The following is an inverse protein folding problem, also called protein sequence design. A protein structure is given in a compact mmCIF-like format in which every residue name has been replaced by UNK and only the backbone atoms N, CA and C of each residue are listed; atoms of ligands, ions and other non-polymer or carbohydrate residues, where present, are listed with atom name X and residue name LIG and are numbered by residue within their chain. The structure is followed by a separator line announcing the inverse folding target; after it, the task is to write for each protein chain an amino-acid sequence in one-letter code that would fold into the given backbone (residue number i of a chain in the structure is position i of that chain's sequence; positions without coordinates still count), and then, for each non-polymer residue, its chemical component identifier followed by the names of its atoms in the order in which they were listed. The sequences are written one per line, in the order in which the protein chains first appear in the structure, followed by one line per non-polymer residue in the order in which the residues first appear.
data_IF_799991100580
#
_entry.id   IF_799991100580
#
_cell.length_a   1.000
_cell.length_b   1.000
_cell.length_c   1.000
_cell.angle_alpha   90.00
_cell.angle_beta   90.00
_cell.angle_gamma   90.00
#
_symmetry.space_group_name_H-M   'P 1'
#
loop_
_entity.id
_entity.type
_entity.pdbx_description
1 polymer ?
#
# COMPACT_ATOMS: atom_id res chain seq x y z
N UNK A 1 14.42 53.30 -6.18
CA UNK A 1 13.71 52.43 -6.88
C UNK A 1 12.65 52.44 -5.98
N UNK A 2 11.47 52.26 -6.38
CA UNK A 2 10.09 51.95 -6.05
C UNK A 2 9.14 50.96 -5.68
N UNK A 3 8.98 50.32 -5.23
CA UNK A 3 8.18 48.68 -5.09
C UNK A 3 7.16 48.45 -6.59
N UNK A 4 6.85 49.39 -7.04
CA UNK A 4 6.11 49.42 -8.58
C UNK A 4 7.18 48.84 -9.38
N UNK A 5 8.39 49.86 -9.36
CA UNK A 5 9.26 49.58 -10.35
C UNK A 5 9.69 48.27 -10.22
N UNK A 6 9.90 47.34 -8.81
CA UNK A 6 10.79 46.41 -8.61
C UNK A 6 9.55 45.33 -9.13
N UNK A 7 8.04 45.55 -8.93
CA UNK A 7 7.08 44.25 -9.36
C UNK A 7 7.04 44.19 -10.62
N UNK A 8 7.05 45.35 -11.49
CA UNK A 8 7.00 45.08 -12.73
C UNK A 8 8.09 44.64 -13.50
N UNK A 9 9.31 44.72 -13.23
CA UNK A 9 10.55 44.50 -13.45
C UNK A 9 10.50 42.56 -13.19
N UNK A 10 9.80 42.29 -12.06
CA UNK A 10 9.80 40.29 -11.61
C UNK A 10 8.56 40.02 -12.58
N UNK A 11 7.31 40.75 -12.49
CA UNK A 11 6.33 39.90 -12.86
C UNK A 11 5.88 40.27 -14.51
N UNK A 12 6.41 41.64 -14.75
CA UNK A 12 6.10 41.92 -15.92
C UNK A 12 4.90 43.18 -15.92
N UNK A 13 3.44 42.29 -15.70
CA UNK A 13 2.04 43.17 -15.86
C UNK A 13 1.33 43.01 -14.48
N UNK A 14 0.26 43.66 -13.79
CA UNK A 14 -0.36 43.08 -12.76
C UNK A 14 -1.17 42.34 -13.36
N UNK A 15 -1.35 41.73 -14.27
CA UNK A 15 -1.83 40.31 -14.65
C UNK A 15 -1.09 39.52 -14.20
N UNK A 16 0.28 39.19 -14.63
CA UNK A 16 1.00 38.22 -13.91
C UNK A 16 1.06 38.04 -12.71
N UNK A 17 1.44 39.26 -11.69
CA UNK A 17 0.54 39.34 -10.36
C UNK A 17 -0.32 38.90 -9.64
N UNK A 18 -1.30 39.29 -10.17
CA UNK A 18 -2.84 38.23 -9.84
C UNK A 18 -2.66 37.02 -10.31
N UNK A 19 -1.86 36.32 -11.60
CA UNK A 19 -1.98 35.12 -11.54
C UNK A 19 -0.73 34.08 -10.48
N UNK A 20 0.13 34.86 -10.01
CA UNK A 20 1.37 34.68 -9.33
C UNK A 20 0.67 34.36 -7.89
N UNK A 21 -0.04 35.24 -7.49
CA UNK A 21 -0.87 35.36 -6.02
C UNK A 21 -1.83 34.41 -6.00
N UNK A 22 -2.95 34.10 -7.02
CA UNK A 22 -3.92 33.08 -7.56
C UNK A 22 -3.33 31.83 -7.25
N UNK A 23 -1.99 31.38 -8.30
CA UNK A 23 -1.15 29.91 -8.32
C UNK A 23 -0.80 29.85 -6.56
N UNK A 24 -0.07 31.05 -6.21
CA UNK A 24 0.67 30.45 -4.74
C UNK A 24 -0.70 30.38 -3.54
N UNK A 25 -1.57 30.84 -3.61
CA UNK A 25 -2.88 30.62 -3.15
C UNK A 25 -3.14 28.88 -3.28
N UNK A 26 -3.38 29.06 -4.58
CA UNK A 26 -4.21 27.35 -4.74
C UNK A 26 -2.91 26.64 -4.43
N UNK A 27 -1.73 26.98 -4.54
CA UNK A 27 -0.21 26.32 -3.74
C UNK A 27 -0.56 25.57 -2.37
N UNK A 28 -0.59 26.40 -1.83
CA UNK A 28 -1.32 26.43 -0.20
C UNK A 28 -1.88 25.99 0.17
N UNK A 29 -3.33 26.34 -0.68
CA UNK A 29 -4.69 25.28 0.15
C UNK A 29 -4.69 24.13 -0.62
N UNK A 30 -3.76 23.73 -1.35
CA UNK A 30 -3.45 22.14 -2.29
C UNK A 30 -2.44 21.75 -0.96
N UNK A 31 -1.55 22.32 -0.23
CA UNK A 31 -0.58 21.83 0.65
C UNK A 31 -1.00 21.33 1.79
N UNK A 32 -1.78 22.62 1.75
CA UNK A 32 -2.40 22.33 3.52
C UNK A 32 -3.77 21.18 3.64
N UNK A 33 -4.27 21.15 2.63
CA UNK A 33 -5.49 20.07 2.51
C UNK A 33 -4.88 18.84 2.29
N UNK A 34 -3.39 18.31 1.60
CA UNK A 34 -2.56 17.42 1.59
C UNK A 34 -2.04 17.04 2.83
N UNK A 35 -1.19 17.79 3.60
CA UNK A 35 -0.82 17.77 4.82
C UNK A 35 -1.88 17.25 5.91
N UNK A 36 -3.02 18.07 6.03
CA UNK A 36 -3.42 17.58 6.77
C UNK A 36 -4.21 16.47 6.79
N UNK A 37 -4.60 16.35 5.35
CA UNK A 37 -4.84 14.64 4.90
C UNK A 37 -4.00 13.59 5.24
N UNK A 38 -2.60 14.24 5.21
CA UNK A 38 -1.79 12.98 5.38
C UNK A 38 -1.52 12.66 7.03
N UNK A 39 -1.11 13.98 7.75
CA UNK A 39 -1.44 14.27 9.68
C UNK A 39 -2.84 12.86 9.82
N UNK A 40 -3.64 14.27 9.22
CA UNK A 40 -4.94 13.12 9.72
C UNK A 40 -4.93 11.17 9.59
N UNK A 41 -4.46 10.99 8.52
CA UNK A 41 -4.42 9.50 8.11
C UNK A 41 -3.57 8.78 9.20
N UNK A 42 -2.88 9.66 9.61
CA UNK A 42 -1.40 8.43 10.59
C UNK A 42 -1.70 8.80 11.92
N UNK A 43 -2.38 9.76 12.18
CA UNK A 43 -3.26 10.06 13.87
C UNK A 43 -4.47 8.77 13.62
N UNK A 44 -5.09 8.89 12.99
CA UNK A 44 -6.39 7.56 12.85
C UNK A 44 -5.27 6.87 13.07
N UNK A 45 -4.60 6.29 12.43
CA UNK A 45 -3.63 5.02 12.37
C UNK A 45 -3.72 4.57 14.02
N UNK A 46 -2.88 5.62 14.56
CA UNK A 46 -2.41 5.84 16.04
C UNK A 46 -3.38 5.25 16.91
N UNK A 47 -4.54 6.17 16.87
CA UNK A 47 -5.62 5.92 17.35
C UNK A 47 -6.15 4.69 17.30
N UNK A 48 -6.33 4.00 16.12
CA UNK A 48 -7.12 2.70 16.13
C UNK A 48 -6.11 1.11 16.71
N UNK A 49 -4.75 1.77 16.75
CA UNK A 49 -3.57 0.48 16.97
C UNK A 49 -3.79 0.90 18.88
N UNK A 50 -3.86 2.23 19.48
CA UNK A 50 -4.22 2.11 21.15
C UNK A 50 -5.53 1.92 21.51
N UNK A 51 -6.49 1.96 20.52
CA UNK A 51 -7.53 1.34 20.66
C UNK A 51 -7.57 -0.55 21.12
N UNK A 52 -7.10 -0.91 19.73
CA UNK A 52 -6.95 -2.24 19.89
C UNK A 52 -5.98 -2.46 21.25
N UNK A 53 -4.82 -1.58 21.47
CA UNK A 53 -4.08 -2.13 22.13
C UNK A 53 -4.67 -2.15 23.89
N UNK A 54 -5.54 -1.46 24.32
CA UNK A 54 -6.14 -1.29 25.49
C UNK A 54 -7.03 -2.19 25.53
N UNK A 55 -7.90 -2.58 24.65
CA UNK A 55 -8.65 -3.79 24.51
C UNK A 55 -7.38 -5.23 24.38
N UNK A 56 -6.68 -5.16 24.16
CA UNK A 56 -5.73 -6.81 24.50
C UNK A 56 -5.12 -6.65 25.48
N UNK A 57 -4.52 -5.47 26.25
CA UNK A 57 -4.44 -5.37 27.36
C UNK A 57 -4.91 -6.01 28.66
N UNK A 58 -6.62 -5.42 28.62
CA UNK A 58 -7.21 -6.12 29.40
C UNK A 58 -7.86 -7.12 29.07
N UNK A 59 -7.32 -7.93 28.24
CA UNK A 59 -7.72 -9.57 27.74
C UNK A 59 -6.65 -10.06 28.46
N UNK A 60 -5.42 -9.84 27.85
CA UNK A 60 -4.23 -10.17 28.81
C UNK A 60 -4.40 -10.30 30.14
N UNK A 61 -4.25 -9.33 30.57
CA UNK A 61 -4.17 -9.37 32.36
C UNK A 61 -4.95 -10.13 32.92
N UNK A 62 -6.66 -9.90 32.76
CA UNK A 62 -7.27 -10.98 32.85
C UNK A 62 -6.97 -12.68 32.96
N UNK A 63 -6.66 -12.89 31.43
CA UNK A 63 -5.96 -14.33 31.06
C UNK A 63 -4.69 -14.39 31.94
N UNK A 64 -4.23 -13.49 32.20
CA UNK A 64 -2.65 -13.54 33.34
C UNK A 64 -3.35 -14.21 34.62
N UNK A 65 -4.51 -13.53 35.07
CA UNK A 65 -4.81 -13.88 36.45
C UNK A 65 -5.25 -15.12 36.72
N UNK A 66 -6.13 -15.30 35.52
CA UNK A 66 -6.91 -16.73 35.29
C UNK A 66 -5.77 -18.13 35.36
N UNK A 67 -4.81 -17.81 34.67
CA UNK A 67 -3.43 -19.28 34.74
C UNK A 67 -2.72 -18.76 36.08
N UNK A 68 -2.40 -17.67 36.08
CA UNK A 68 -1.31 -17.85 37.90
C UNK A 68 -2.12 -17.86 39.04
N UNK A 69 -3.36 -17.46 39.08
CA UNK A 69 -4.49 -18.05 40.53
C UNK A 69 -5.58 -18.98 40.01
N UNK A 70 -5.74 -19.56 39.52
CA UNK A 70 -6.77 -20.46 39.24
C UNK A 70 -7.75 -20.89 40.43
N UNK A 71 -7.26 -20.82 41.21
CA UNK A 71 -8.08 -21.24 42.90
C UNK A 71 -8.29 -20.18 43.46
N UNK A 72 -8.16 -18.96 42.99
CA UNK A 72 -8.32 -17.61 44.03
C UNK A 72 -9.44 -16.36 43.06
N UNK A 73 -9.51 -16.49 42.13
CA UNK A 73 -10.07 -15.07 41.28
C UNK A 73 -11.15 -16.72 40.28
N UNK A 74 -12.19 -16.17 41.39
CA UNK A 74 -14.23 -16.56 40.17
C UNK A 74 -14.05 -15.25 39.06
N UNK A 75 -13.18 -15.32 38.26
CA UNK A 75 -13.27 -14.63 37.63
C UNK A 75 -14.59 -14.71 36.66
N UNK A 76 -15.71 -14.31 36.49
CA UNK A 76 -16.70 -14.73 35.77
C UNK A 76 -16.53 -15.39 34.76
N UNK A 77 -16.80 -16.46 34.05
CA UNK A 77 -16.71 -17.04 32.69
C UNK A 77 -17.62 -16.13 31.78
N UNK A 78 -18.44 -15.53 32.33
CA UNK A 78 -19.56 -14.49 31.35
C UNK A 78 -18.48 -13.03 30.81
N UNK A 79 -17.69 -12.87 31.73
CA UNK A 79 -16.89 -11.64 31.38
C UNK A 79 -15.89 -11.97 30.50
N UNK A 80 -15.01 -13.08 30.93
CA UNK A 80 -14.15 -13.81 30.06
C UNK A 80 -14.64 -13.69 28.45
N UNK A 81 -15.64 -14.12 28.15
CA UNK A 81 -16.46 -14.71 27.08
C UNK A 81 -16.91 -13.14 26.50
N UNK A 82 -16.89 -11.92 27.62
CA UNK A 82 -17.53 -10.72 26.56
C UNK A 82 -16.59 -10.18 26.23
N UNK A 83 -15.25 -10.00 26.82
CA UNK A 83 -14.12 -9.73 26.37
C UNK A 83 -13.00 -10.54 25.19
N UNK A 84 -13.22 -11.63 24.84
CA UNK A 84 -13.19 -12.27 23.78
C UNK A 84 -14.06 -11.64 22.78
N UNK A 85 -15.58 -11.32 23.07
CA UNK A 85 -15.97 -10.86 22.28
C UNK A 85 -15.50 -9.42 21.55
N UNK A 86 -15.46 -8.83 22.49
CA UNK A 86 -14.91 -7.26 22.40
C UNK A 86 -13.47 -7.13 21.39
N UNK A 87 -12.60 -8.24 21.56
CA UNK A 87 -11.58 -8.66 21.10
C UNK A 87 -11.82 -8.74 19.37
N UNK A 88 -12.45 -9.98 19.66
CA UNK A 88 -13.41 -9.96 18.30
C UNK A 88 -13.42 -9.17 16.82
N UNK A 89 -13.79 -7.93 17.44
CA UNK A 89 -14.96 -7.05 17.13
C UNK A 89 -14.24 -5.79 16.98
N UNK A 90 -12.03 -6.14 17.08
CA UNK A 90 -11.47 -4.71 17.15
C UNK A 90 -11.12 -5.17 16.09
N UNK A 91 -10.43 -4.02 14.80
CA UNK A 91 -9.95 -4.25 13.82
C UNK A 91 -8.74 -4.34 13.32
N UNK A 92 -7.93 -4.75 13.96
CA UNK A 92 -6.40 -5.34 13.78
C UNK A 92 -5.96 -6.85 14.36
N UNK A 93 -7.34 -7.75 14.21
CA UNK A 93 -6.70 -9.01 14.81
C UNK A 93 -6.47 -9.75 13.82
N UNK A 94 -5.54 -10.30 14.04
CA UNK A 94 -4.44 -11.66 13.24
C UNK A 94 -5.43 -12.81 13.18
N UNK A 95 -5.93 -13.52 11.85
CA UNK A 95 -6.64 -14.55 11.24
C UNK A 95 -6.09 -15.54 12.46
N UNK A 96 -4.95 -16.00 12.63
CA UNK A 96 -4.46 -16.74 13.41
C UNK A 96 -5.43 -16.96 15.17
N UNK A 97 -5.13 -15.62 15.51
CA UNK A 97 -5.67 -15.27 17.04
C UNK A 97 -7.00 -15.29 16.64
N UNK A 98 -7.84 -14.72 15.94
CA UNK A 98 -9.33 -15.03 15.49
C UNK A 98 -9.60 -16.41 15.34
N UNK A 99 -9.28 -18.00 15.12
CA UNK A 99 -8.92 -18.88 14.77
C UNK A 99 -8.90 -19.84 16.40
N UNK A 100 -7.79 -19.44 16.92
CA UNK A 100 -7.50 -19.73 17.99
C UNK A 100 -8.71 -18.94 19.17
N UNK A 101 -8.91 -18.14 19.12
CA UNK A 101 -10.36 -17.47 19.93
C UNK A 101 -11.85 -18.03 20.05
N UNK A 102 -12.22 -17.94 18.49
CA UNK A 102 -13.51 -19.31 17.90
C UNK A 102 -13.55 -20.40 18.77
N UNK A 103 -12.00 -21.82 18.21
CA UNK A 103 -12.07 -22.47 18.99
C UNK A 103 -12.25 -22.64 20.49
N UNK A 104 -11.51 -21.70 21.15
CA UNK A 104 -12.06 -21.81 22.67
C UNK A 104 -13.40 -21.15 23.25
N UNK A 105 -14.25 -19.78 22.20
CA UNK A 105 -15.25 -20.00 22.45
C UNK A 105 -16.39 -21.34 22.26
N UNK A 106 -15.52 -22.12 21.10
CA UNK A 106 -16.65 -23.42 20.67
C UNK A 106 -15.79 -24.40 22.22
N UNK A 107 -15.00 -24.47 22.06
CA UNK A 107 -14.90 -25.94 23.01
C UNK A 107 -14.74 -25.72 24.78
N UNK A 108 -14.28 -23.89 25.20
CA UNK A 108 -14.21 -23.71 27.03
C UNK A 108 -12.85 -24.43 26.82
N UNK A 109 -12.31 -24.96 26.50
CA UNK A 109 -10.67 -25.80 26.96
C UNK A 109 -9.87 -25.10 27.52
N UNK A 110 -9.54 -25.12 28.58
CA UNK A 110 -8.46 -24.19 29.50
C UNK A 110 -6.97 -24.25 29.46
N UNK A 111 -6.53 -25.15 28.65
CA UNK A 111 -5.46 -25.81 28.37
C UNK A 111 -4.86 -25.40 27.26
N UNK A 112 -5.75 -24.68 26.25
CA UNK A 112 -5.70 -23.45 25.16
C UNK A 112 -5.69 -22.16 25.34
N UNK A 113 -6.05 -22.03 26.88
CA UNK A 113 -6.29 -20.30 27.65
C UNK A 113 -4.78 -19.97 27.74
N UNK A 114 -3.17 -20.84 27.99
CA UNK A 114 -1.98 -20.68 28.24
C UNK A 114 -1.45 -20.14 26.39
N UNK A 115 -1.55 -21.27 25.72
CA UNK A 115 -1.38 -21.07 23.90
C UNK A 115 -2.62 -19.29 23.67
N UNK A 116 -3.22 -19.43 24.29
CA UNK A 116 -4.16 -18.01 23.91
C UNK A 116 -3.82 -16.94 24.24
N UNK A 117 -2.61 -16.71 25.66
CA UNK A 117 -2.15 -15.82 26.30
C UNK A 117 -1.01 -15.76 25.48
N UNK A 118 -0.05 -16.99 25.20
CA UNK A 118 1.15 -16.33 24.29
C UNK A 118 1.35 -15.74 22.97
N UNK A 119 -0.38 -15.93 22.28
CA UNK A 119 -0.38 -15.44 21.13
C UNK A 119 -0.76 -14.31 21.24
N UNK A 120 -1.44 -13.65 22.04
CA UNK A 120 -1.88 -12.32 22.51
C UNK A 120 -0.73 -11.41 22.75
N UNK A 121 -0.20 -12.05 23.43
CA UNK A 121 1.20 -11.41 23.67
C UNK A 121 2.17 -11.21 22.48
N UNK A 122 2.25 -11.98 22.19
CA UNK A 122 2.91 -11.69 20.63
C UNK A 122 2.21 -10.72 19.65
N UNK A 123 1.38 -10.68 19.92
CA UNK A 123 0.13 -9.84 18.70
C UNK A 123 0.65 -8.33 19.35
N UNK A 124 0.14 -8.36 20.88
CA UNK A 124 0.96 -6.76 21.52
C UNK A 124 2.09 -6.53 21.75
N UNK A 125 2.91 -7.41 21.57
CA UNK A 125 4.44 -7.03 21.60
C UNK A 125 4.15 -6.40 19.71
N UNK A 126 3.74 -6.77 19.09
CA UNK A 126 3.81 -6.26 17.13
C UNK A 126 2.75 -5.25 17.31
N UNK A 127 2.24 -5.63 17.54
CA UNK A 127 1.31 -3.60 17.91
C UNK A 127 1.93 -2.23 18.17
N UNK A 128 2.79 -3.00 19.55
CA UNK A 128 3.55 -1.75 20.73
C UNK A 128 4.93 -2.02 19.43
N UNK A 129 5.44 -2.64 18.55
CA UNK A 129 6.19 -1.96 17.82
C UNK A 129 6.15 -1.49 16.90
N UNK A 130 4.70 -2.13 15.99
CA UNK A 130 4.27 -0.74 14.87
C UNK A 130 3.94 0.82 15.80
N UNK A 131 3.55 0.53 16.73
CA UNK A 131 3.14 2.24 17.18
C UNK A 131 4.66 2.66 17.28
N UNK A 132 5.68 2.16 18.26
CA UNK A 132 7.00 2.44 18.66
C UNK A 132 7.42 3.21 16.97
N UNK A 133 7.81 2.16 15.87
CA UNK A 133 8.15 3.26 15.10
C UNK A 133 6.99 4.05 14.00
N UNK A 134 5.71 4.17 14.32
CA UNK A 134 4.87 4.90 13.43
C UNK A 134 5.12 6.32 14.56
N UNK A 135 5.32 6.41 15.90
CA UNK A 135 5.56 7.04 16.96
C UNK A 135 6.87 7.87 16.62
N UNK A 136 7.84 7.04 16.29
CA UNK A 136 9.74 7.34 16.10
C UNK A 136 9.42 7.94 15.06
N UNK A 137 8.77 7.37 14.02
CA UNK A 137 8.71 8.59 12.53
C UNK A 137 7.82 9.57 12.67
N UNK A 138 7.05 10.13 13.76
CA UNK A 138 6.34 11.05 13.64
C UNK A 138 7.15 12.33 14.86
N UNK A 139 7.98 11.59 15.94
CA UNK A 139 8.68 12.87 16.40
C UNK A 139 9.91 12.91 16.33
N UNK A 140 10.70 11.74 15.51
CA UNK A 140 11.92 11.89 15.14
C UNK A 140 12.00 11.44 13.30
N UNK A 141 11.68 11.97 12.62
CA UNK A 141 12.07 11.51 11.33
C UNK A 141 13.45 11.97 10.67
N UNK A 142 14.10 10.76 10.54
CA UNK A 142 15.57 10.69 10.30
C UNK A 142 15.57 12.16 8.59
N UNK A 143 16.59 13.14 8.73
CA UNK A 143 16.79 14.41 8.12
C UNK A 143 16.07 14.03 6.70
N UNK A 144 16.11 12.53 5.75
CA UNK A 144 15.78 12.47 4.13
C UNK A 144 13.82 11.85 4.75
N UNK A 145 13.86 10.97 5.92
CA UNK A 145 12.33 10.85 5.92
C UNK A 145 11.68 12.31 6.00
N UNK A 146 12.24 13.31 7.47
CA UNK A 146 11.55 14.53 7.48
C UNK A 146 11.53 15.90 6.28
N UNK A 147 12.19 15.26 5.44
CA UNK A 147 12.53 16.12 3.71
C UNK A 147 11.29 15.55 3.35
N UNK A 148 11.06 14.66 3.02
CA UNK A 148 10.17 13.92 2.52
C UNK A 148 8.56 14.08 2.95
N UNK A 149 8.71 14.36 4.02
CA UNK A 149 7.29 14.39 5.01
C UNK A 149 6.61 15.48 4.62
N UNK A 150 7.58 16.87 4.27
CA UNK A 150 7.54 17.97 4.08
C UNK A 150 7.40 18.34 2.65
N UNK A 151 7.76 17.31 1.29
CA UNK A 151 7.79 17.42 0.67
C UNK A 151 7.00 16.53 -0.52
N UNK A 152 6.08 15.57 0.40
CA UNK A 152 5.04 14.92 -0.31
C UNK A 152 3.89 15.50 -0.17
N UNK A 153 3.25 16.15 0.98
CA UNK A 153 2.16 17.29 0.21
C UNK A 153 2.25 18.21 -0.53
N UNK A 154 3.70 18.55 -1.49
CA UNK A 154 3.24 19.58 -1.89
C UNK A 154 3.41 18.91 -3.47
N UNK A 155 3.66 17.83 -3.46
CA UNK A 155 3.64 17.04 -4.96
C UNK A 155 2.01 16.67 -5.67
N UNK A 156 0.83 16.91 -5.11
CA UNK A 156 -0.32 17.36 -5.74
C UNK A 156 -0.06 18.71 -6.46
N UNK A 157 0.48 19.68 -6.01
CA UNK A 157 0.36 21.40 -6.64
C UNK A 157 1.81 20.85 -7.40
N UNK A 158 2.43 20.31 -6.82
CA UNK A 158 3.61 20.82 -8.11
C UNK A 158 2.89 19.82 -9.49
N UNK A 159 2.67 18.97 -9.24
CA UNK A 159 2.10 17.97 -10.47
C UNK A 159 1.00 18.87 -11.33
N UNK A 160 -0.30 19.92 -10.69
CA UNK A 160 -0.67 20.56 -11.07
C UNK A 160 -0.52 22.15 -12.02
N UNK A 161 0.80 22.31 -10.94
CA UNK A 161 1.57 23.46 -11.72
C UNK A 161 2.46 22.85 -12.84
N UNK A 162 3.00 21.85 -12.78
CA UNK A 162 3.84 21.21 -14.34
C UNK A 162 2.69 20.84 -15.22
N UNK A 163 1.46 20.36 -14.65
CA UNK A 163 0.36 20.32 -16.08
C UNK A 163 -0.07 21.57 -16.32
N UNK A 164 -0.08 22.51 -15.76
CA UNK A 164 -0.72 24.05 -16.00
C UNK A 164 0.31 24.77 -17.20
N UNK A 165 1.88 24.35 -16.40
CA UNK A 165 3.12 25.03 -17.49
C UNK A 165 2.91 23.98 -18.55
N UNK A 166 2.80 23.18 -19.28
CA UNK A 166 2.88 22.03 -20.51
C UNK A 166 1.87 22.94 -20.87
N UNK A 167 0.61 23.25 -20.37
CA UNK A 167 -0.39 23.33 -20.91
C UNK A 167 -0.54 24.85 -21.36
N UNK A 168 0.58 25.74 -20.89
CA UNK A 168 0.79 27.22 -21.21
C UNK A 168 1.10 27.18 -22.24
N UNK A 169 3.00 26.47 -22.79
CA UNK A 169 3.79 26.34 -23.62
C UNK A 169 2.92 25.53 -24.69
N UNK A 170 1.81 24.54 -25.25
CA UNK A 170 1.42 24.18 -25.87
C UNK A 170 0.49 25.25 -26.69
N UNK A 171 -0.40 26.07 -25.20
CA UNK A 171 -1.11 27.07 -26.03
C UNK A 171 -0.48 28.40 -26.59
N UNK A 172 1.15 28.80 -26.36
CA UNK A 172 1.76 29.23 -26.74
C UNK A 172 2.31 28.74 -27.99
N UNK A 173 2.73 27.63 -28.52
CA UNK A 173 3.28 27.14 -29.64
C UNK A 173 2.02 27.47 -30.38
N UNK A 174 0.72 26.56 -30.23
CA UNK A 174 -0.49 27.28 -30.69
C UNK A 174 -1.14 28.14 -31.12
N UNK A 175 -0.28 29.20 -30.76
CA UNK A 175 -1.00 30.65 -31.75
C UNK A 175 0.00 30.56 -33.06
N UNK A 176 1.02 30.05 -33.44
CA UNK A 176 1.35 29.55 -34.86
C UNK A 176 0.22 28.77 -35.30
N UNK A 177 -0.20 29.40 -36.83
CA UNK A 177 -1.45 28.40 -37.28
C UNK A 177 -0.54 26.88 -37.71
N UNK A 178 0.40 27.08 -38.48
CA UNK A 178 1.11 25.75 -38.49
C UNK A 178 1.26 24.63 -37.49
N UNK A 179 1.34 25.13 -35.98
CA UNK A 179 1.80 24.34 -35.19
C UNK A 179 0.34 23.51 -34.50
N UNK A 180 -0.51 23.82 -35.00
CA UNK A 180 -2.32 22.86 -34.82
C UNK A 180 -1.85 21.46 -35.81
N UNK A 181 -1.35 21.46 -37.51
CA UNK A 181 -1.00 20.50 -37.98
C UNK A 181 -0.03 19.59 -37.95
N UNK A 182 0.92 20.13 -36.51
CA UNK A 182 2.35 19.62 -36.40
C UNK A 182 2.06 18.12 -34.77
N UNK A 183 2.11 17.25 -35.33
CA UNK A 183 2.34 16.06 -34.77
C UNK A 183 2.94 16.21 -33.29
N UNK A 184 4.11 16.47 -33.50
CA UNK A 184 5.10 16.84 -32.62
C UNK A 184 4.97 18.25 -31.50
N UNK A 185 4.46 18.70 -31.62
CA UNK A 185 3.73 19.93 -30.74
C UNK A 185 2.59 18.86 -29.70
N UNK A 186 1.61 18.13 -30.58
CA UNK A 186 0.69 17.39 -29.16
C UNK A 186 1.70 16.08 -28.90
N UNK A 187 2.59 15.62 -29.14
CA UNK A 187 3.16 14.42 -28.94
C UNK A 187 4.35 14.73 -27.80
N UNK A 188 4.72 15.91 -27.73
CA UNK A 188 5.68 16.62 -26.74
C UNK A 188 4.50 16.88 -25.36
N UNK A 189 3.59 17.45 -25.94
CA UNK A 189 2.71 17.79 -24.97
C UNK A 189 2.00 16.76 -23.93
N UNK A 190 1.54 15.75 -24.82
CA UNK A 190 1.09 14.46 -24.21
C UNK A 190 1.72 13.56 -23.37
N UNK A 191 3.05 13.58 -23.86
CA UNK A 191 3.78 12.65 -23.38
C UNK A 191 4.34 13.58 -21.84
N UNK A 192 4.28 14.94 -21.89
CA UNK A 192 5.24 15.39 -20.32
C UNK A 192 3.75 15.55 -19.52
N UNK A 193 2.30 14.99 -19.99
CA UNK A 193 1.57 15.67 -19.47
C UNK A 193 1.59 13.69 -18.78
N UNK A 194 1.30 12.75 -19.22
CA UNK A 194 1.54 11.25 -19.12
C UNK A 194 3.02 11.22 -18.00
N UNK A 195 4.36 11.87 -18.48
CA UNK A 195 5.14 11.87 -17.39
C UNK A 195 4.64 12.70 -16.01
N UNK A 196 3.79 13.52 -16.29
CA UNK A 196 3.74 14.32 -14.94
C UNK A 196 2.57 13.70 -14.16
N UNK A 197 2.11 12.67 -14.45
CA UNK A 197 0.72 11.59 -14.08
C UNK A 197 1.31 10.38 -13.67
N UNK A 198 2.73 10.23 -14.05
CA UNK A 198 3.47 8.96 -13.49
C UNK A 198 4.09 9.51 -12.49
N UNK A 199 4.49 10.20 -12.63
CA UNK A 199 5.47 10.88 -11.30
C UNK A 199 4.34 11.16 -10.09
N UNK A 200 3.49 11.69 -10.12
CA UNK A 200 2.41 11.97 -9.13
C UNK A 200 2.35 10.63 -8.70
N UNK A 201 1.62 9.29 -9.37
CA UNK A 201 1.42 8.01 -8.84
C UNK A 201 2.80 7.88 -8.34
N UNK A 202 3.57 7.82 -8.71
CA UNK A 202 5.15 7.14 -8.10
C UNK A 202 5.07 7.88 -6.72
N UNK A 203 4.98 8.78 -6.24
CA UNK A 203 5.41 9.61 -5.39
C UNK A 203 4.04 9.17 -4.44
N UNK A 204 3.00 9.05 -4.81
CA UNK A 204 1.98 9.04 -3.74
C UNK A 204 1.36 7.60 -3.42
N UNK A 205 1.73 7.06 -4.28
CA UNK A 205 0.77 5.12 -4.14
C UNK A 205 1.87 4.21 -3.61
N UNK A 206 2.54 4.72 -2.07
CA UNK A 206 3.07 4.01 -1.60
C UNK A 206 2.99 2.66 -0.60
N UNK A 207 1.95 2.75 -0.42
CA UNK A 207 0.72 1.62 0.28
C UNK A 207 0.89 0.41 -0.55
N UNK A 208 1.35 0.62 -1.98
CA UNK A 208 1.04 -1.19 -2.56
C UNK A 208 2.76 -1.82 -1.97
N UNK A 209 2.64 -2.47 -1.32
CA UNK A 209 3.92 -3.17 -0.66
C UNK A 209 4.13 -4.59 -1.45
N UNK A 210 3.75 -5.46 -1.90
CA UNK A 210 3.21 -6.91 -2.44
C UNK A 210 3.55 -6.87 -4.29
N UNK A 211 3.13 -5.46 -5.05
CA UNK A 211 3.60 -5.39 -5.75
C UNK A 211 3.96 -4.04 -6.61
N UNK A 212 4.78 -3.51 -5.39
CA UNK A 212 4.98 -2.18 -5.69
C UNK A 212 6.26 -1.78 -6.21
N UNK A 213 6.97 -2.83 -6.61
CA UNK A 213 8.67 -2.23 -7.05
C UNK A 213 8.34 -2.34 -8.37
N UNK A 214 7.85 -3.47 -9.41
CA UNK A 214 7.33 -3.23 -10.80
C UNK A 214 7.01 -2.17 -11.21
N UNK A 215 5.81 -1.57 -10.63
CA UNK A 215 4.99 -0.39 -10.52
C UNK A 215 6.50 1.25 -10.66
N UNK A 216 7.01 0.76 -9.53
CA UNK A 216 7.86 1.85 -9.11
C UNK A 216 8.88 1.99 -10.63
N UNK A 217 9.52 1.20 -10.60
CA UNK A 217 10.15 1.08 -11.98
C UNK A 217 9.47 0.85 -13.33
N UNK A 218 8.43 0.77 -13.29
CA UNK A 218 7.95 1.28 -14.71
C UNK A 218 8.01 2.72 -14.62
N UNK A 219 7.13 3.55 -13.73
CA UNK A 219 6.72 4.51 -13.59
C UNK A 219 8.09 5.86 -13.79
N UNK A 220 8.94 4.85 -12.79
CA UNK A 220 10.47 5.26 -13.11
C UNK A 220 10.73 5.64 -14.61
N UNK A 221 10.31 4.14 -15.30
CA UNK A 221 11.05 4.53 -16.52
C UNK A 221 10.58 5.53 -17.72
N UNK A 222 8.93 5.77 -17.19
CA UNK A 222 7.90 6.27 -18.34
C UNK A 222 8.85 8.02 -17.71
N UNK A 223 8.99 8.06 -16.33
CA UNK A 223 9.20 9.38 -16.33
C UNK A 223 10.75 10.12 -16.86
N UNK A 224 11.74 9.12 -16.79
CA UNK A 224 13.14 9.01 -17.40
C UNK A 224 12.95 9.37 -18.81
N UNK A 225 11.98 8.41 -19.76
CA UNK A 225 11.75 8.84 -21.01
C UNK A 225 11.09 10.27 -21.50
N UNK A 226 10.48 10.42 -20.90
CA UNK A 226 9.89 12.36 -21.01
C UNK A 226 11.25 13.36 -20.70
N UNK A 227 12.34 13.00 -19.99
CA UNK A 227 13.46 13.80 -20.34
C UNK A 227 14.51 13.69 -21.76
N UNK A 228 14.20 13.06 -22.16
CA UNK A 228 14.49 13.00 -23.71
C UNK A 228 13.92 14.07 -24.28
N UNK A 229 12.70 14.31 -24.08
CA UNK A 229 11.76 15.41 -24.81
C UNK A 229 12.92 16.50 -24.45
N UNK A 230 13.80 16.95 -23.43
CA UNK A 230 14.70 18.06 -23.52
C UNK A 230 15.40 18.18 -24.17
N UNK A 231 15.94 17.20 -25.00
CA UNK A 231 16.98 16.82 -26.06
C UNK A 231 16.96 17.71 -27.53
N UNK A 232 14.97 17.49 -27.63
CA UNK A 232 14.72 18.40 -29.29
C UNK A 232 13.04 17.79 -29.09
N UNK A 233 11.93 18.16 -29.84
CA UNK A 233 11.05 18.49 -30.43
C UNK A 233 10.45 17.17 -30.73
N UNK A 234 11.38 17.00 -31.40
CA UNK A 234 11.24 15.95 -32.88
C UNK A 234 11.48 14.76 -32.53
N UNK A 235 11.91 14.25 -31.26
CA UNK A 235 11.82 12.73 -30.59
C UNK A 235 10.74 12.55 -29.95
N UNK A 236 9.77 13.92 -29.46
CA UNK A 236 8.62 13.50 -29.06
C UNK A 236 7.99 12.49 -29.26
N UNK A 237 7.24 11.95 -30.71
CA UNK A 237 6.99 10.88 -31.03
C UNK A 237 7.08 9.44 -30.74
N UNK A 238 8.09 9.14 -30.78
CA UNK A 238 8.92 8.37 -30.33
C UNK A 238 8.89 8.00 -28.80
N UNK A 239 9.27 9.20 -28.10
CA UNK A 239 9.20 8.97 -26.35
C UNK A 239 7.49 8.39 -26.04
N UNK A 240 6.77 9.40 -26.84
CA UNK A 240 5.31 8.78 -26.49
C UNK A 240 5.20 7.98 -26.81
N UNK A 241 5.53 6.93 -28.33
CA UNK A 241 5.14 5.35 -28.32
C UNK A 241 5.96 4.44 -27.42
N UNK A 242 7.67 5.37 -26.68
CA UNK A 242 7.99 4.04 -25.80
C UNK A 242 7.29 4.50 -24.57
N UNK A 243 6.48 5.74 -23.96
CA UNK A 243 5.66 5.30 -23.00
C UNK A 243 4.03 4.67 -22.68
N UNK A 244 3.68 4.96 -24.40
CA UNK A 244 2.74 4.03 -24.34
C UNK A 244 3.07 2.15 -24.44
N UNK A 245 4.15 1.68 -25.08
CA UNK A 245 4.73 0.74 -24.94
C UNK A 245 5.04 -0.04 -23.55
N UNK A 246 5.77 0.86 -22.83
CA UNK A 246 5.93 0.61 -21.02
C UNK A 246 4.40 0.94 -20.14
N UNK A 247 3.65 1.56 -20.75
CA UNK A 247 1.97 1.42 -20.26
C UNK A 247 1.43 0.06 -20.41
N UNK A 248 1.68 -0.68 -21.58
CA UNK A 248 0.87 -1.97 -22.50
C UNK A 248 1.95 -2.72 -21.59
N UNK A 249 3.26 -2.86 -21.28
CA UNK A 249 3.91 -3.97 -21.06
C UNK A 249 3.53 -4.64 -19.40
N UNK A 250 3.61 -2.88 -18.72
CA UNK A 250 2.86 -2.49 -17.37
C UNK A 250 1.57 -3.15 -16.86
N UNK A 251 0.44 -3.32 -18.38
CA UNK A 251 -0.98 -4.22 -17.80
C UNK A 251 -0.50 -5.54 -18.55
N UNK A 252 0.26 -6.08 -18.68
CA UNK A 252 0.65 -7.14 -19.32
C UNK A 252 1.56 -8.58 -18.19
N UNK A 253 2.01 -7.30 -17.80
CA UNK A 253 3.16 -8.06 -16.35
C UNK A 253 2.16 -8.18 -15.11
N UNK A 254 0.96 -7.05 -15.02
CA UNK A 254 0.66 -6.97 -13.67
C UNK A 254 -1.19 -7.62 -13.82
N UNK A 255 -1.42 -8.30 -15.11
CA UNK A 255 -2.39 -9.10 -15.23
C UNK A 255 -2.89 -10.27 -14.51
N UNK A 256 -2.01 -10.54 -14.01
CA UNK A 256 -1.92 -11.65 -12.74
C UNK A 256 -2.46 -11.31 -11.58
N UNK A 257 -4.30 -11.04 -11.26
CA UNK A 257 -4.91 -11.92 -10.96
C UNK A 257 -6.34 -11.86 -11.28
N UNK A 258 -6.55 -12.66 -11.83
CA UNK A 258 -8.29 -13.20 -12.73
C UNK A 258 -8.86 -13.12 -11.33
N UNK A 259 -10.31 -11.87 -11.23
CA UNK A 259 -11.01 -11.69 -10.08
C UNK A 259 -11.81 -13.21 -10.07
N UNK A 260 -11.29 -13.75 -10.87
CA UNK A 260 -12.41 -15.34 -10.59
C UNK A 260 -11.39 -16.66 -9.36
N UNK A 261 -10.13 -15.82 -8.73
CA UNK A 261 -9.29 -16.75 -7.73
C UNK A 261 -9.78 -16.16 -6.40
N UNK A 262 -10.87 -15.75 -6.59
CA UNK A 262 -11.08 -15.13 -5.18
C UNK A 262 -12.03 -15.97 -4.88
N UNK A 263 -11.88 -16.78 -3.60
CA UNK A 263 -13.11 -17.73 -3.38
C UNK A 263 -14.46 -16.64 -2.65
N UNK A 264 -15.06 -16.81 -3.85
CA UNK A 264 -16.48 -16.61 -3.15
C UNK A 264 -17.11 -18.02 -2.52
N UNK A 265 -17.61 -17.49 -1.24
CA UNK A 265 -18.73 -18.28 -0.63
C UNK A 265 -19.45 -19.66 -1.65
N UNK A 266 -18.56 -21.03 -1.48
CA UNK A 266 -19.03 -22.03 -2.79
C UNK A 266 -18.13 -22.53 -3.51
N UNK A 267 -17.18 -21.68 -3.66
CA UNK A 267 -16.33 -22.41 -4.27
C UNK A 267 -15.82 -24.45 -3.94
N UNK A 268 -16.33 -25.46 -4.79
CA UNK A 268 -16.35 -26.70 -4.61
C UNK A 268 -14.84 -27.11 -4.04
N UNK A 269 -14.17 -26.69 -4.40
CA UNK A 269 -12.56 -26.66 -3.58
C UNK A 269 -12.84 -26.64 -2.15
N UNK A 270 -13.36 -25.60 -1.38
CA UNK A 270 -13.51 -25.03 0.04
C UNK A 270 -14.96 -26.26 0.36
N UNK A 271 -15.86 -26.67 -0.50
CA UNK A 271 -16.95 -27.59 0.43
C UNK A 271 -16.04 -28.86 0.09
N UNK A 272 -15.70 -29.46 -0.83
CA UNK A 272 -14.72 -30.68 -0.22
C UNK A 272 -13.75 -30.55 0.87
N UNK A 273 -13.15 -29.22 0.97
CA UNK A 273 -12.35 -29.30 2.16
C UNK A 273 -13.17 -29.40 3.33
N UNK A 274 -14.35 -28.53 3.72
CA UNK A 274 -15.65 -28.85 4.55
C UNK A 274 -16.20 -30.40 4.88
N UNK A 275 -16.63 -31.06 3.65
CA UNK A 275 -16.86 -32.43 3.53
C UNK A 275 -15.90 -33.17 3.99
N UNK A 276 -14.48 -33.93 3.50
CA UNK A 276 -13.75 -34.38 4.04
C UNK A 276 -12.93 -33.59 5.10
N UNK A 277 -13.27 -34.10 6.46
CA UNK A 277 -12.05 -33.69 7.56
C UNK A 277 -11.19 -34.90 7.54
N UNK A 278 -9.92 -35.11 7.02
CA UNK A 278 -9.28 -35.86 6.59
C UNK A 278 -8.58 -36.49 8.19
N UNK A 279 -9.24 -37.01 8.51
CA UNK A 279 -9.17 -37.94 10.05
C UNK A 279 -8.89 -39.42 8.77
N UNK A 280 -7.29 -39.65 9.05
CA UNK A 280 -6.29 -40.91 9.29
C UNK A 280 -4.99 -40.26 8.55
N UNK A 281 -4.39 -40.16 9.64
CA UNK A 281 -3.35 -40.39 9.95
C UNK A 281 -2.63 -40.96 11.00
N UNK A 282 -3.11 -42.28 10.87
CA UNK A 282 -2.40 -43.31 11.62
C UNK A 282 -0.81 -43.36 12.10
N UNK A 283 -0.19 -43.06 13.28
CA UNK A 283 1.13 -43.18 13.58
C UNK A 283 1.60 -44.18 14.55
N UNK A 284 1.70 -45.25 13.46
CA UNK A 284 2.96 -46.02 14.17
C UNK A 284 3.13 -48.06 13.31
N UNK A 285 4.04 -48.26 12.65
CA UNK A 285 3.82 -49.27 12.62
C UNK A 285 5.24 -49.19 11.39
N UNK A 286 6.67 -49.67 11.91
CA UNK A 286 8.03 -50.65 12.26
C UNK A 286 8.24 -50.78 11.21
N UNK A 287 9.82 -50.86 11.44
CA UNK A 287 11.15 -50.91 10.75
C UNK A 287 11.42 -52.50 9.86
N UNK A 288 12.31 -52.00 8.52
CA UNK A 288 13.41 -53.22 8.74
C UNK A 288 13.10 -54.10 7.56
N UNK A 289 14.22 -53.66 6.47
CA UNK A 289 14.07 -55.07 5.78
C UNK A 289 14.67 -54.51 3.76
N UNK A 290 16.14 -54.56 4.19
CA UNK A 290 16.66 -54.97 3.06
C UNK A 290 15.97 -55.81 1.75
N UNK A 291 16.70 -55.23 0.64
CA UNK A 291 16.58 -55.92 -0.66
C UNK A 291 16.59 -55.64 -2.22
N UNK A 292 17.57 -54.96 -2.55
CA UNK A 292 17.77 -54.82 -4.35
C UNK A 292 17.78 -56.37 -5.18
N UNK A 293 17.96 -56.10 -6.59
CA UNK A 293 17.20 -55.41 -7.35
C UNK A 293 16.58 -56.56 -8.26
N UNK A 294 15.71 -56.88 -9.61
CA UNK A 294 15.63 -57.60 -10.51
C UNK A 294 15.32 -56.75 -11.87
N UNK A 295 16.24 -56.94 -12.70
CA UNK A 295 16.62 -56.77 -14.51
C UNK A 295 15.10 -57.10 -15.02
N UNK A 296 14.79 -56.53 -15.68
CA UNK A 296 13.70 -57.16 -16.84
C UNK A 296 13.53 -56.19 -18.16
N UNK A 297 13.99 -56.07 -18.84
CA UNK A 297 13.75 -56.14 -20.32
C UNK A 297 12.11 -55.22 -21.09
N UNK A 298 12.76 -54.38 -21.70
CA UNK A 298 12.50 -53.55 -23.11
C UNK A 298 11.75 -54.50 -23.87
N UNK A 299 10.52 -53.96 -24.55
CA UNK A 299 10.74 -53.19 -25.38
C UNK A 299 9.45 -52.83 -26.20
N UNK A 300 9.44 -51.12 -26.88
CA UNK A 300 8.60 -50.62 -27.79
C UNK A 300 7.42 -51.00 -28.48
N UNK A 301 6.79 -50.01 -27.95
CA UNK A 301 5.64 -50.01 -29.73
C UNK A 301 5.00 -48.27 -30.16
N UNK A 302 6.05 -47.89 -31.01
CA UNK A 302 5.20 -46.83 -32.15
C UNK A 302 4.11 -46.83 -32.58
N UNK A 303 2.90 -45.88 -32.31
CA UNK A 303 2.72 -45.24 -33.76
C UNK A 303 1.90 -43.56 -33.40
#
# INVERSE_FOLDING_TARGET
MSLTEWMVDIFGSLDGLVAALLATAVFAGLYIYSASRLLGARKDSLARIRQTLTVYARLAGLLGTLIHRPTRTAVPEDLLIRLLQECKSADLLTRELHEQMDIFLSDRDESRLTTLHKLLDREINRLMKERDELVGRLEKPGWGMGLWLLLKPAVPALSLGAALLWTAVLAEELRQTSAWASPEVWCLWLSNIIATISFYRLLMDSRRKTHGMIYTVLHLLIVASALFNLIGGEASPYVLATQCLLYLAGFRVTATRKRRERPYAGHPELMEQFLHPAGDHDPLGETTGAGEPEIGSSPLRSR
#
